data_IF_074322232385
#
_entry.id   IF_074322232385
#
_cell.length_a   1.000
_cell.length_b   1.000
_cell.length_c   1.000
_cell.angle_alpha   90.00
_cell.angle_beta   90.00
_cell.angle_gamma   90.00
#
_symmetry.space_group_name_H-M   'P 1'
#
loop_
_entity.id
_entity.type
_entity.pdbx_description
1 polymer ?
#
# COMPACT_ATOMS: atom_id res chain seq x y z
N UNK A 1 6.48 2.48 3.01
CA UNK A 1 6.95 0.84 3.71
C UNK A 1 5.97 0.91 4.80
N UNK A 2 5.58 -0.94 4.66
CA UNK A 2 4.79 -1.15 6.16
C UNK A 2 5.61 -2.16 6.45
N UNK A 3 5.63 -1.86 7.89
CA UNK A 3 6.58 -3.35 8.42
C UNK A 3 5.37 -3.31 9.81
N UNK A 4 5.85 -4.81 9.67
CA UNK A 4 4.79 -5.63 10.94
C UNK A 4 4.19 -7.10 10.48
N UNK A 5 3.56 -7.09 10.95
CA UNK A 5 2.52 -8.60 10.14
C UNK A 5 1.57 -8.34 9.34
N UNK A 6 2.10 -7.92 8.16
CA UNK A 6 1.55 -7.60 6.64
C UNK A 6 1.28 -8.20 5.31
N UNK A 7 1.99 -9.74 6.03
CA UNK A 7 2.14 -10.28 4.80
C UNK A 7 1.25 -11.61 5.07
N UNK A 8 0.40 -12.22 4.57
CA UNK A 8 -0.44 -13.40 4.59
C UNK A 8 -2.04 -12.85 5.90
N UNK A 9 -2.17 -11.57 5.95
CA UNK A 9 -3.29 -11.34 6.20
C UNK A 9 -4.09 -10.10 5.26
N UNK A 10 -4.01 -10.31 3.51
CA UNK A 10 -4.60 -9.70 3.00
C UNK A 10 -4.56 -8.29 3.02
N UNK A 11 -3.22 -7.98 3.63
CA UNK A 11 -3.09 -6.57 3.07
C UNK A 11 -3.06 -6.19 1.79
N UNK A 12 -2.68 -6.66 0.90
CA UNK A 12 -2.75 -6.22 -0.73
C UNK A 12 -3.88 -6.48 -0.98
N UNK A 13 -4.49 -7.19 -1.18
CA UNK A 13 -6.03 -7.27 -1.38
C UNK A 13 -7.08 -6.13 -0.80
N UNK A 14 -6.65 -5.82 0.38
CA UNK A 14 -7.52 -5.15 0.64
C UNK A 14 -7.41 -3.70 0.40
N UNK A 15 -5.63 -3.31 0.56
CA UNK A 15 -5.23 -2.08 -0.12
C UNK A 15 -5.90 -1.47 -1.30
N UNK A 16 -6.04 -2.50 -2.60
CA UNK A 16 -6.00 -2.28 -3.69
C UNK A 16 -7.72 -2.28 -3.92
N UNK A 17 -8.43 -3.03 -3.01
CA UNK A 17 -9.89 -2.79 -2.60
C UNK A 17 -10.70 -1.29 -2.46
N UNK A 18 -9.35 -0.72 -1.56
CA UNK A 18 -9.88 1.12 -0.89
C UNK A 18 -9.38 1.74 -1.93
N UNK A 19 -7.82 1.58 -2.45
CA UNK A 19 -7.55 2.39 -3.39
C UNK A 19 -8.65 2.36 -4.48
N UNK A 20 -9.14 1.46 -5.33
CA UNK A 20 -9.95 1.61 -6.21
C UNK A 20 -11.25 2.37 -5.18
N UNK A 21 -11.64 2.24 -4.33
CA UNK A 21 -12.74 2.63 -3.73
C UNK A 21 -12.73 4.51 -3.99
N UNK A 22 -11.67 4.81 -3.54
CA UNK A 22 -11.08 6.03 -3.71
C UNK A 22 -10.70 6.79 -4.69
N UNK A 23 -10.60 6.31 -5.15
CA UNK A 23 -9.86 6.62 -6.97
C UNK A 23 -8.24 6.73 -7.19
N UNK A 24 -7.85 6.21 -6.17
CA UNK A 24 -6.15 6.12 -6.47
C UNK A 24 -5.73 5.06 -7.06
N UNK A 25 -4.69 5.82 -7.87
CA UNK A 25 -3.96 4.86 -8.53
C UNK A 25 -2.61 4.76 -7.92
N UNK A 26 -1.91 3.11 -8.60
CA UNK A 26 -0.93 2.72 -7.77
C UNK A 26 -0.54 1.28 -8.06
N UNK A 27 -0.10 1.35 -6.70
CA UNK A 27 0.39 -0.27 -6.49
C UNK A 27 0.91 -1.04 -5.12
N UNK A 28 0.78 -2.40 -5.23
CA UNK A 28 1.02 -3.09 -3.97
C UNK A 28 2.31 -3.75 -3.84
N UNK A 29 3.04 -3.95 -3.23
CA UNK A 29 3.57 -5.80 -3.24
C UNK A 29 4.31 -6.16 -2.25
N UNK A 30 4.89 -7.13 -1.44
CA UNK A 30 5.00 -7.81 -0.55
C UNK A 30 6.84 -7.86 -1.10
N UNK A 31 7.30 -7.35 0.63
CA UNK A 31 9.09 -7.58 -0.31
C UNK A 31 9.93 -8.72 0.39
N UNK A 32 10.72 -8.76 -0.08
CA UNK A 32 11.34 -10.24 0.02
C UNK A 32 11.76 -10.47 2.32
N UNK A 33 11.78 -9.00 2.18
CA UNK A 33 12.21 -9.32 4.33
C UNK A 33 10.70 -8.77 4.72
N UNK A 34 9.21 -9.38 4.46
CA UNK A 34 8.30 -9.28 4.91
C UNK A 34 7.36 -8.07 5.24
N UNK A 35 8.05 -6.95 4.73
CA UNK A 35 7.66 -5.33 4.84
C UNK A 35 6.49 -5.66 3.15
N UNK A 36 5.80 -4.58 3.31
CA UNK A 36 4.56 -4.18 2.38
C UNK A 36 5.34 -3.19 1.56
N UNK A 37 5.71 -2.83 0.64
CA UNK A 37 5.68 -1.57 -0.25
C UNK A 37 4.31 -0.82 -1.17
N UNK A 38 3.65 0.07 -1.15
CA UNK A 38 2.69 0.79 -2.28
C UNK A 38 3.43 2.09 -2.52
N UNK A 39 3.00 2.21 -3.62
CA UNK A 39 2.68 3.63 -4.45
C UNK A 39 1.60 3.81 -4.12
N UNK A 40 0.86 5.42 -4.07
CA UNK A 40 -0.10 5.99 -3.90
C UNK A 40 -0.28 7.14 -5.00
N UNK A 41 -1.09 7.22 -6.19
CA UNK A 41 -0.96 8.46 -7.12
C UNK A 41 -2.45 8.74 -6.97
N UNK A 42 -2.66 10.60 -7.11
CA UNK A 42 -4.15 10.69 -7.07
C UNK A 42 -4.21 12.49 -5.77
N UNK A 43 -5.40 12.61 -5.82
CA UNK A 43 -5.87 13.74 -5.12
C UNK A 43 -5.02 13.71 -3.71
N UNK A 44 -4.51 14.75 -3.11
CA UNK A 44 -3.60 14.60 -1.89
C UNK A 44 -4.52 14.01 -1.04
N UNK A 45 -5.74 14.66 -0.78
CA UNK A 45 -6.59 14.41 0.38
C UNK A 45 -7.34 12.61 0.78
N UNK A 46 -7.25 12.10 -0.88
CA UNK A 46 -7.42 10.57 -0.99
C UNK A 46 -6.44 9.58 -0.79
N UNK A 47 -5.01 10.48 -1.45
CA UNK A 47 -3.55 9.50 -1.17
C UNK A 47 -3.64 9.61 0.60
N UNK A 48 -3.94 10.44 1.03
CA UNK A 48 -3.71 10.87 2.94
C UNK A 48 -4.24 9.24 3.30
N UNK A 49 -6.00 9.45 3.17
CA UNK A 49 -6.85 8.38 3.46
C UNK A 49 -6.01 7.00 3.25
N UNK A 50 -5.45 6.92 2.19
CA UNK A 50 -4.84 5.45 1.52
C UNK A 50 -3.33 5.57 2.67
N UNK A 51 -3.28 6.61 3.10
CA UNK A 51 -1.52 6.52 3.80
C UNK A 51 -1.87 5.88 5.60
N UNK A 52 -3.31 6.92 5.86
CA UNK A 52 -4.11 6.60 7.17
C UNK A 52 -4.75 4.97 7.37
N UNK A 53 -5.09 4.73 6.09
CA UNK A 53 -5.12 3.27 6.80
C UNK A 53 -4.18 2.22 6.68
N UNK A 54 -2.77 2.73 5.69
CA UNK A 54 -2.04 2.09 6.18
C UNK A 54 -1.25 1.51 7.20
N UNK A 55 -1.35 2.84 8.51
CA UNK A 55 -1.18 2.58 9.55
C UNK A 55 -2.04 1.59 10.76
N UNK A 56 -3.17 1.16 9.86
CA UNK A 56 -4.26 0.47 10.73
C UNK A 56 -3.97 -0.89 9.91
N UNK A 57 -3.91 -1.00 8.37
CA UNK A 57 -4.18 -2.16 7.94
C UNK A 57 -5.62 -3.09 7.66
N UNK A 58 -5.57 -4.43 7.42
CA UNK A 58 -6.79 -4.95 7.65
C UNK A 58 -6.89 -5.52 9.03
N UNK A 59 -7.96 -6.04 9.47
CA UNK A 59 -7.97 -6.55 10.95
C UNK A 59 -7.22 -7.49 11.56
N UNK A 60 -6.51 -8.29 10.69
CA UNK A 60 -5.67 -9.63 10.99
C UNK A 60 -4.38 -9.22 10.73
N UNK A 61 -4.51 -7.62 10.66
CA UNK A 61 -2.16 -7.10 10.45
C UNK A 61 -2.58 -6.47 12.04
N UNK A 62 -0.38 -6.42 12.26
CA UNK A 62 -0.10 -5.67 13.12
C UNK A 62 0.70 -4.74 12.68
N UNK A 63 0.72 -3.36 12.42
CA UNK A 63 1.19 -2.19 11.72
C UNK A 63 2.18 -1.81 13.01
N UNK A 64 3.48 -2.11 12.83
CA UNK A 64 4.35 -1.61 13.73
C UNK A 64 5.09 -0.28 13.43
N UNK A 65 5.15 -0.18 12.15
CA UNK A 65 5.89 0.97 11.28
C UNK A 65 5.32 1.38 9.98
N UNK A 66 5.18 2.41 9.98
CA UNK A 66 5.01 2.70 8.29
C UNK A 66 5.93 4.27 7.83
N UNK A 67 6.51 4.06 6.93
CA UNK A 67 7.73 4.74 6.28
C UNK A 67 6.95 5.52 5.01
N UNK A 68 7.00 6.74 4.71
CA UNK A 68 6.28 7.22 3.97
C UNK A 68 7.09 8.70 3.63
N UNK A 69 7.06 8.34 1.68
CA UNK A 69 8.20 8.96 0.93
C UNK A 69 7.50 9.93 0.01
N UNK A 70 7.24 11.06 -0.25
CA UNK A 70 6.52 12.18 -1.03
C UNK A 70 8.07 11.31 -2.66
N UNK A 71 7.06 11.23 -3.93
CA UNK A 71 8.42 10.89 -4.54
C UNK A 71 7.73 11.45 -5.88
N UNK A 72 8.33 11.44 -7.24
CA UNK A 72 7.78 11.95 -8.70
C UNK A 72 6.76 11.13 -9.19
N UNK A 73 6.04 11.65 -9.58
CA UNK A 73 4.49 11.12 -9.90
C UNK A 73 4.84 9.96 -11.10
N UNK A 74 4.80 8.56 -10.75
CA UNK A 74 4.41 7.55 -12.56
C UNK A 74 3.90 8.06 -13.11
N UNK A 75 2.84 8.79 -13.34
CA UNK A 75 1.70 8.96 -13.94
C UNK A 75 0.77 7.51 -14.11
N UNK A 76 0.52 6.63 -13.22
CA UNK A 76 0.24 5.03 -12.96
C UNK A 76 -1.05 5.03 -13.56
N UNK A 77 -2.04 4.29 -14.01
CA UNK A 77 -3.14 3.79 -14.14
C UNK A 77 -4.05 2.87 -13.52
N UNK A 78 -4.97 2.86 -12.52
CA UNK A 78 -5.57 1.58 -11.86
C UNK A 78 -4.50 1.49 -10.91
N UNK A 79 -4.81 0.52 -9.98
CA UNK A 79 -4.23 -0.37 -8.95
C UNK A 79 -3.78 -1.89 -8.82
N UNK A 80 -2.90 -2.25 -8.78
CA UNK A 80 -2.46 -2.98 -8.78
C UNK A 80 -1.85 -3.47 -7.91
N UNK A 81 -2.07 -5.53 -8.08
CA UNK A 81 -1.04 -5.99 -6.79
C UNK A 81 0.15 -6.51 -7.48
N UNK A 82 1.16 -6.36 -7.58
CA UNK A 82 2.49 -6.53 -8.18
C UNK A 82 3.42 -7.54 -7.39
N UNK A 83 3.71 -8.59 -8.23
CA UNK A 83 4.41 -9.94 -7.54
C UNK A 83 5.92 -9.14 -6.77
N UNK A 84 6.06 -10.68 -5.64
CA UNK A 84 7.22 -10.26 -4.81
C UNK A 84 8.56 -9.66 -5.63
N UNK A 85 9.49 -8.81 -5.12
CA UNK A 85 10.43 -8.83 -6.24
C UNK A 85 11.51 -9.36 -6.11
N UNK A 86 12.32 -10.42 -6.67
CA UNK A 86 13.50 -10.96 -6.17
C UNK A 86 14.59 -10.83 -5.12
N UNK A 87 14.74 -11.15 -4.06
CA UNK A 87 16.12 -10.87 -3.47
C UNK A 87 17.78 -10.70 -3.86
#
# INVERSE_FOLDING_TARGET
>A
MVSGRVQGVFFRDTCRQNAVAQGVTGWVRNLPGGDVEAVFEGPEDRVTRMVDWAHQGPPAAAVTEVEVRDEEPERLSGFEVLPTPRA
#
